data_IF_187130361647
#
_entry.id   IF_187130361647
#
_cell.length_a   1.000
_cell.length_b   1.000
_cell.length_c   1.000
_cell.angle_alpha   90.00
_cell.angle_beta   90.00
_cell.angle_gamma   90.00
#
_symmetry.space_group_name_H-M   'P 1'
#
loop_
_entity.id
_entity.type
_entity.pdbx_description
1 polymer ?
#
# COMPACT_ATOMS: atom_id res chain seq x y z
N UNK A 1 -5.97 1.88 -2.88
CA UNK A 1 -4.43 1.59 -3.68
C UNK A 1 -3.77 2.05 -2.93
N UNK A 2 -2.60 1.12 -2.75
CA UNK A 2 -1.20 2.38 -2.38
C UNK A 2 -0.08 2.05 -2.94
N UNK A 3 0.43 3.26 -3.20
CA UNK A 3 1.72 3.29 -4.15
C UNK A 3 2.95 2.15 -3.45
N UNK A 4 3.81 2.52 -4.20
CA UNK A 4 5.41 2.00 -3.36
C UNK A 4 5.99 2.00 -2.54
N UNK A 5 5.71 3.94 -2.39
CA UNK A 5 6.26 4.22 -0.93
C UNK A 5 5.72 3.92 0.06
N UNK A 6 4.39 3.36 0.22
CA UNK A 6 3.24 3.12 1.20
C UNK A 6 3.02 1.56 1.14
N UNK A 7 3.30 0.97 0.00
CA UNK A 7 3.63 -0.85 0.30
C UNK A 7 5.21 -0.73 1.19
N UNK A 8 6.00 -0.16 0.98
CA UNK A 8 7.22 0.17 1.15
C UNK A 8 7.40 0.20 3.28
N UNK A 9 6.68 1.25 3.34
CA UNK A 9 5.94 1.84 4.47
C UNK A 9 5.04 0.30 5.63
N UNK A 10 4.32 -0.19 4.76
CA UNK A 10 3.59 -1.19 4.98
C UNK A 10 4.12 -2.44 5.66
N UNK A 11 5.17 -2.90 4.74
CA UNK A 11 6.22 -3.82 4.90
C UNK A 11 7.60 -3.62 6.44
N UNK A 12 7.81 -2.13 6.50
CA UNK A 12 8.69 -1.68 7.20
C UNK A 12 7.89 -1.84 8.77
N UNK A 13 6.56 -1.25 8.98
CA UNK A 13 6.29 -1.54 10.34
C UNK A 13 5.59 -2.97 10.55
N UNK A 14 5.39 -3.79 9.82
CA UNK A 14 5.55 -5.08 9.82
C UNK A 14 6.27 -5.93 10.67
N UNK A 15 5.85 -5.89 12.19
CA UNK A 15 6.42 -6.48 12.94
C UNK A 15 7.00 -7.66 12.70
N UNK A 16 8.62 -7.92 13.19
CA UNK A 16 9.21 -9.28 12.62
C UNK A 16 8.34 -10.39 13.19
N UNK A 17 7.43 -10.89 12.64
CA UNK A 17 6.73 -12.21 13.23
C UNK A 17 7.95 -13.17 13.75
N UNK A 18 7.78 -13.15 15.21
CA UNK A 18 7.94 -14.06 15.82
C UNK A 18 7.99 -15.77 15.29
N UNK A 19 9.07 -15.97 15.05
CA UNK A 19 9.36 -17.55 14.39
C UNK A 19 9.25 -18.04 13.39
N UNK A 20 9.29 -17.50 12.01
CA UNK A 20 9.58 -18.15 10.61
C UNK A 20 10.60 -17.56 10.29
N UNK A 21 11.26 -18.18 9.72
CA UNK A 21 12.51 -17.85 9.65
C UNK A 21 12.84 -17.42 8.06
N UNK A 22 14.26 -16.79 7.77
CA UNK A 22 14.79 -15.98 6.53
C UNK A 22 14.04 -16.61 5.15
N UNK A 23 13.78 -17.74 5.08
CA UNK A 23 13.34 -18.85 3.84
C UNK A 23 12.31 -18.03 3.08
N UNK A 24 10.93 -18.13 4.25
CA UNK A 24 9.85 -17.75 3.58
C UNK A 24 9.29 -16.36 2.63
N UNK A 25 10.49 -15.60 3.19
CA UNK A 25 10.13 -14.27 2.53
C UNK A 25 11.03 -14.27 1.18
N UNK A 26 12.06 -14.90 1.62
CA UNK A 26 13.21 -14.95 0.34
C UNK A 26 12.61 -15.91 -1.19
N UNK A 27 11.84 -16.75 -0.67
CA UNK A 27 11.26 -17.25 -1.93
C UNK A 27 9.90 -16.49 -2.39
N UNK A 28 9.21 -15.34 -1.53
CA UNK A 28 7.96 -15.10 -1.98
C UNK A 28 8.98 -13.52 -2.98
N UNK A 29 9.89 -12.91 -2.09
CA UNK A 29 11.01 -12.07 -3.08
C UNK A 29 11.39 -12.73 -4.54
N UNK A 30 11.96 -13.77 -4.25
CA UNK A 30 12.03 -15.08 -6.08
C UNK A 30 10.90 -14.83 -6.95
N UNK A 31 9.97 -15.23 -6.32
CA UNK A 31 8.84 -15.59 -7.22
C UNK A 31 8.46 -14.13 -7.76
N UNK A 32 7.92 -12.89 -6.87
CA UNK A 32 7.59 -11.90 -7.69
C UNK A 32 8.86 -10.77 -8.89
N UNK A 33 9.99 -11.72 -8.12
CA UNK A 33 10.99 -11.34 -9.49
C UNK A 33 11.03 -11.56 -10.30
N UNK A 34 10.74 -12.80 -10.33
CA UNK A 34 10.55 -13.89 -11.55
C UNK A 34 9.52 -13.68 -12.51
N UNK A 35 8.28 -12.97 -11.94
CA UNK A 35 6.92 -12.06 -12.80
C UNK A 35 7.22 -11.16 -12.86
N UNK A 36 8.50 -10.15 -12.38
CA UNK A 36 8.78 -9.22 -13.44
C UNK A 36 8.39 -7.98 -12.78
N UNK A 37 7.97 -8.08 -11.46
CA UNK A 37 7.26 -7.29 -10.28
C UNK A 37 8.23 -6.69 -9.78
N UNK A 38 8.41 -5.00 -10.07
CA UNK A 38 9.72 -4.70 -9.35
C UNK A 38 9.16 -3.93 -7.88
N UNK A 39 9.75 -4.12 -6.46
CA UNK A 39 8.96 -3.35 -5.49
C UNK A 39 9.32 -2.40 -5.50
N UNK A 40 9.79 -1.27 -6.31
CA UNK A 40 10.02 0.21 -6.73
C UNK A 40 8.86 0.73 -7.00
N UNK A 41 7.97 -0.25 -8.22
CA UNK A 41 7.28 0.38 -8.85
C UNK A 41 5.99 -0.51 -9.09
N UNK A 42 5.96 -1.54 -7.64
CA UNK A 42 4.46 -2.32 -7.64
C UNK A 42 3.38 -1.18 -6.68
N UNK A 43 2.59 -1.02 -6.60
CA UNK A 43 1.25 -0.71 -6.18
C UNK A 43 0.22 -2.12 -5.34
N UNK A 44 -0.20 -1.88 -4.11
CA UNK A 44 -0.80 -3.02 -3.80
C UNK A 44 -2.60 -2.45 -3.56
N UNK A 45 -3.15 -3.23 -3.15
CA UNK A 45 -4.45 -2.71 -3.02
C UNK A 45 -4.70 -3.66 -1.86
N UNK A 46 -5.35 -2.70 -0.74
CA UNK A 46 -5.98 -4.30 0.36
C UNK A 46 -7.70 -3.82 0.29
N UNK A 47 -7.83 -5.54 0.10
CA UNK A 47 -9.51 -5.35 -0.07
C UNK A 47 -10.10 -6.13 1.13
N UNK A 48 -11.25 -5.29 1.28
CA UNK A 48 -12.49 -5.62 2.63
C UNK A 48 -13.12 -6.73 1.78
N UNK A 49 -13.67 -7.89 2.09
CA UNK A 49 -15.64 -8.52 1.75
C UNK A 49 -16.53 -8.04 3.01
N UNK A 50 -17.31 -7.95 2.83
CA UNK A 50 -18.41 -7.96 3.89
C UNK A 50 -19.40 -8.34 2.87
N UNK A 51 -20.51 -9.16 4.14
CA UNK A 51 -21.85 -9.50 4.09
C UNK A 51 -21.79 -11.25 4.01
N UNK A 52 -23.12 -11.86 3.58
CA UNK A 52 -22.90 -13.47 4.05
C UNK A 52 -21.71 -14.32 3.12
N UNK A 53 -21.78 -15.46 3.35
CA UNK A 53 -20.59 -16.29 2.97
C UNK A 53 -20.44 -16.21 1.12
N UNK A 54 -21.94 -16.79 0.96
CA UNK A 54 -22.31 -16.58 -0.29
C UNK A 54 -21.92 -15.25 -1.48
N UNK A 55 -22.26 -14.47 -0.09
CA UNK A 55 -22.19 -12.69 -1.63
C UNK A 55 -20.98 -12.46 -1.56
N UNK A 56 -19.63 -13.08 -0.39
CA UNK A 56 -18.53 -12.85 -0.60
C UNK A 56 -18.03 -13.14 -1.43
N UNK A 57 -18.22 -15.21 -1.62
CA UNK A 57 -17.26 -15.77 -2.61
C UNK A 57 -18.24 -15.82 -3.76
N UNK A 58 -19.24 -15.49 -4.11
CA UNK A 58 -19.61 -14.72 -5.10
C UNK A 58 -18.82 -13.31 -5.67
N UNK A 59 -18.68 -12.04 -5.03
CA UNK A 59 -17.33 -11.08 -5.02
C UNK A 59 -16.30 -11.58 -5.45
N UNK A 60 -15.32 -12.27 -4.60
CA UNK A 60 -14.23 -12.81 -4.89
C UNK A 60 -14.23 -13.45 -6.04
N UNK A 61 -15.10 -14.19 -6.97
CA UNK A 61 -15.00 -14.86 -7.83
C UNK A 61 -14.93 -14.13 -8.78
N UNK A 62 -15.51 -12.79 -8.85
CA UNK A 62 -15.73 -12.25 -9.93
C UNK A 62 -14.49 -11.04 -9.87
N UNK A 63 -13.95 -10.85 -8.81
CA UNK A 63 -12.89 -9.75 -8.89
C UNK A 63 -11.68 -10.42 -9.32
N UNK A 64 -11.48 -12.22 -8.98
CA UNK A 64 -10.30 -12.81 -9.51
C UNK A 64 -10.27 -12.64 -10.87
N UNK A 65 -11.32 -12.72 -11.42
CA UNK A 65 -10.99 -12.72 -13.13
C UNK A 65 -10.32 -11.06 -13.48
N UNK A 66 -10.73 -10.18 -12.82
CA UNK A 66 -10.56 -8.72 -13.19
C UNK A 66 -8.81 -8.92 -12.73
N UNK A 67 -8.50 -8.86 -11.11
CA UNK A 67 -7.21 -9.34 -10.66
C UNK A 67 -6.33 -9.93 -11.84
N UNK A 68 -6.79 -11.12 -12.26
CA UNK A 68 -6.05 -11.87 -13.83
C UNK A 68 -5.03 -11.04 -15.22
N UNK A 69 -6.80 -10.69 -15.23
CA UNK A 69 -6.86 -9.47 -16.15
C UNK A 69 -5.76 -8.16 -16.40
N UNK A 70 -5.47 -7.76 -15.32
CA UNK A 70 -5.04 -6.73 -15.08
C UNK A 70 -3.78 -6.95 -14.55
N UNK A 71 -2.96 -8.45 -14.68
CA UNK A 71 -1.59 -8.68 -14.14
C UNK A 71 -1.33 -8.77 -12.64
N UNK A 72 -2.13 -8.61 -11.76
CA UNK A 72 -2.45 -7.88 -10.51
C UNK A 72 -2.03 -9.65 -9.87
N UNK A 73 -1.90 -10.15 -8.86
CA UNK A 73 -1.77 -11.07 -7.89
C UNK A 73 -2.41 -10.77 -6.50
N UNK A 74 -2.92 -11.67 -5.80
CA UNK A 74 -3.30 -11.82 -4.24
C UNK A 74 -2.32 -11.88 -3.55
N UNK A 75 -2.26 -11.11 -2.95
CA UNK A 75 -1.20 -10.62 -1.54
C UNK A 75 -1.21 -11.35 -0.42
N UNK A 76 -2.80 -12.29 0.05
CA UNK A 76 -3.22 -12.97 1.10
C UNK A 76 -4.09 -12.23 1.95
N UNK A 77 -4.32 -12.93 2.89
CA UNK A 77 -5.54 -12.42 3.80
C UNK A 77 -4.56 -11.47 5.04
N UNK A 78 -3.62 -12.25 5.73
CA UNK A 78 -2.93 -11.39 6.38
C UNK A 78 -2.44 -10.32 6.27
N UNK A 79 -2.38 -10.53 4.69
CA UNK A 79 -1.52 -9.00 4.18
C UNK A 79 -2.85 -8.04 4.45
N UNK A 80 -3.63 -8.52 3.72
CA UNK A 80 -5.22 -7.27 3.77
C UNK A 80 -5.51 -7.13 5.44
N UNK A 81 -5.31 -7.69 6.49
CA UNK A 81 -5.64 -7.80 7.70
C UNK A 81 -4.77 -6.15 7.89
N UNK A 82 -3.50 -6.48 7.99
CA UNK A 82 -2.66 -6.07 8.20
C UNK A 82 -2.32 -4.32 7.42
N UNK A 83 -2.76 -4.45 6.55
CA UNK A 83 -2.99 -3.34 5.87
C UNK A 83 -4.21 -2.60 5.81
N UNK A 84 -5.54 -3.13 6.71
CA UNK A 84 -6.42 -2.78 6.77
C UNK A 84 -6.21 -2.00 8.53
N UNK A 85 -5.26 -2.97 9.75
CA UNK A 85 -5.09 -2.35 10.54
C UNK A 85 -4.24 -1.13 11.00
N UNK A 86 -3.03 -0.75 9.49
CA UNK A 86 -2.55 0.23 9.34
C UNK A 86 -2.85 1.63 9.34
N UNK A 87 -4.39 1.35 8.40
CA UNK A 87 -5.66 2.58 8.71
C UNK A 87 -5.85 3.23 10.23
N UNK A 88 -5.49 2.49 11.25
CA UNK A 88 -5.93 3.21 12.53
C UNK A 88 -4.31 2.98 13.07
N UNK A 89 -3.30 2.76 12.60
CA UNK A 89 -2.21 2.90 13.45
C UNK A 89 -1.48 4.20 13.05
N UNK A 90 -1.56 4.67 11.79
CA UNK A 90 -1.22 5.93 10.81
C UNK A 90 -0.93 7.06 12.28
N UNK A 91 -2.22 7.72 12.52
CA UNK A 91 -2.16 8.29 13.61
C UNK A 91 -1.10 8.29 14.57
N UNK A 92 -0.41 7.38 15.02
CA UNK A 92 0.15 7.02 16.29
C UNK A 92 1.58 7.63 15.74
N UNK A 93 2.08 7.24 14.51
CA UNK A 93 3.21 7.33 14.00
C UNK A 93 3.24 8.63 13.68
N UNK A 94 2.34 9.62 13.57
CA UNK A 94 2.34 10.90 13.63
C UNK A 94 3.08 11.51 14.64
N UNK A 95 2.01 10.95 16.19
CA UNK A 95 2.51 11.41 17.38
C UNK A 95 4.30 10.97 17.20
N UNK A 96 5.02 9.71 17.29
CA UNK A 96 6.05 9.36 17.20
C UNK A 96 7.42 10.36 16.62
N UNK A 97 6.58 10.73 15.14
CA UNK A 97 7.31 11.48 14.55
C UNK A 97 8.12 12.75 15.29
N UNK A 98 7.03 13.30 15.66
CA UNK A 98 6.71 14.85 16.59
C UNK A 98 7.86 14.34 17.62
N UNK A 99 8.23 13.69 17.80
CA UNK A 99 9.13 13.22 19.18
C UNK A 99 10.53 13.57 18.49
N UNK A 100 11.05 12.84 17.16
CA UNK A 100 12.44 13.47 16.15
C UNK A 100 11.93 14.30 15.68
N UNK A 101 10.85 15.76 16.24
CA UNK A 101 11.09 16.81 15.20
C UNK A 101 10.25 16.39 13.23
N UNK A 102 9.98 15.93 13.49
CA UNK A 102 9.76 14.97 11.74
C UNK A 102 7.72 15.11 12.24
N UNK A 103 7.30 17.06 11.74
CA UNK A 103 6.10 16.97 10.44
C UNK A 103 5.34 16.06 9.80
N UNK A 104 4.04 15.75 10.50
CA UNK A 104 3.67 14.66 9.04
C UNK A 104 1.55 15.47 8.98
N UNK A 105 1.25 15.16 7.62
CA UNK A 105 -0.15 15.51 7.89
C UNK A 105 -0.98 14.69 6.46
N UNK A 106 -2.25 14.28 6.66
CA UNK A 106 -2.79 13.92 5.34
C UNK A 106 -3.32 15.18 4.58
N UNK A 107 -3.79 14.75 3.12
CA UNK A 107 -4.13 15.49 2.93
C UNK A 107 -4.93 15.01 1.21
N UNK A 108 -6.46 15.40 0.97
CA UNK A 108 -7.20 14.46 0.45
C UNK A 108 -7.54 15.17 -0.65
N UNK A 109 -8.32 14.57 -2.16
CA UNK A 109 -8.70 15.58 -2.94
C UNK A 109 -9.88 14.39 -3.70
N UNK A 110 -10.43 14.94 -4.70
CA UNK A 110 -11.26 14.61 -5.43
C UNK A 110 -10.84 14.97 -7.12
N UNK A 111 -10.76 13.67 -8.12
CA UNK A 111 -10.37 14.24 -9.31
C UNK A 111 -10.62 12.82 -10.21
N UNK A 112 -11.88 13.73 -11.45
CA UNK A 112 -12.12 12.63 -12.08
C UNK A 112 -11.06 11.36 -12.70
N UNK A 113 -11.33 10.62 -13.08
CA UNK A 113 -10.28 9.21 -13.61
C UNK A 113 -9.95 9.71 -14.48
N UNK A 114 -10.79 10.67 -15.59
CA UNK A 114 -8.99 10.80 -16.51
C UNK A 114 -8.43 12.27 -16.64
N UNK A 115 -8.22 12.34 -14.53
CA UNK A 115 -7.21 13.53 -14.31
C UNK A 115 -6.26 12.61 -13.53
N UNK A 116 -6.82 11.73 -12.78
CA UNK A 116 -5.86 11.04 -11.45
C UNK A 116 -4.52 10.69 -11.98
N UNK A 117 -4.13 10.14 -13.11
CA UNK A 117 -3.45 9.79 -13.61
C UNK A 117 -1.86 11.01 -13.52
N UNK A 118 -2.40 12.00 -13.69
CA UNK A 118 -2.01 13.34 -14.14
C UNK A 118 -1.54 14.19 -12.47
N UNK A 119 -2.50 14.26 -11.83
CA UNK A 119 -3.06 14.88 -10.22
C UNK A 119 -2.09 14.37 -9.67
N UNK A 120 -1.96 13.07 -9.46
CA UNK A 120 -0.81 12.64 -8.57
C UNK A 120 0.68 13.28 -8.45
N UNK A 121 1.40 13.04 -9.64
CA UNK A 121 2.64 13.42 -10.15
C UNK A 121 2.60 14.90 -9.97
N UNK A 122 1.90 15.78 -10.50
CA UNK A 122 1.99 17.39 -10.63
C UNK A 122 1.99 17.24 -8.49
N UNK A 123 1.45 16.59 -7.75
CA UNK A 123 1.23 17.21 -6.09
C UNK A 123 2.37 16.38 -5.87
N UNK A 124 2.89 15.69 -6.07
CA UNK A 124 4.21 15.25 -5.55
C UNK A 124 5.34 16.23 -6.08
N UNK A 125 5.34 16.84 -7.06
CA UNK A 125 6.20 17.45 -7.50
C UNK A 125 5.96 18.94 -6.90
N UNK A 126 5.22 19.48 -6.76
CA UNK A 126 4.88 20.78 -6.46
C UNK A 126 5.47 20.63 -4.40
N UNK A 127 4.60 19.50 -3.95
CA UNK A 127 5.26 19.79 -2.57
C UNK A 127 6.80 19.46 -1.91
N UNK A 128 7.32 19.02 -2.86
CA UNK A 128 8.51 18.70 -2.99
C UNK A 128 9.54 20.38 -3.53
N UNK A 129 8.76 20.79 -4.29
CA UNK A 129 9.24 21.88 -4.91
C UNK A 129 9.05 23.22 -3.92
N UNK A 130 8.01 23.47 -3.09
CA UNK A 130 8.15 23.94 -1.94
C UNK A 130 8.84 23.65 -0.37
N UNK A 131 9.05 22.13 -0.62
CA UNK A 131 9.68 21.82 0.30
C UNK A 131 11.62 22.51 0.36
N UNK A 132 11.89 22.28 -0.45
CA UNK A 132 13.02 22.72 -0.93
C UNK A 132 13.15 24.24 -1.18
N UNK A 133 12.61 24.68 -1.27
CA UNK A 133 12.39 26.35 -1.23
C UNK A 133 12.42 27.10 0.12
N UNK A 134 11.47 26.03 1.13
CA UNK A 134 11.36 26.83 2.53
C UNK A 134 12.79 26.64 3.30
N UNK A 135 13.52 25.30 2.72
CA UNK A 135 14.96 25.65 3.11
C UNK A 135 14.78 24.91 5.03
N UNK A 136 13.75 24.36 5.27
CA UNK A 136 13.68 23.92 6.56
C UNK A 136 14.27 22.56 6.32
#
# INVERSE_FOLDING_TARGET
LMDSQQLALSRAIREGSGGHGPIKTTLQALALRLKGVSMETASAATLLFEGSRDEVAFQQKLLAQLVARAGGMWGGATSGEAGYALTFAIAYLRDFGLDYRILSESLETMAPWSSVAKVWPAVVAAVRAEHRALRL
#
